data_IF_131265988100
#
_entry.id   IF_131265988100
#
_cell.length_a   1.000
_cell.length_b   1.000
_cell.length_c   1.000
_cell.angle_alpha   90.00
_cell.angle_beta   90.00
_cell.angle_gamma   90.00
#
_symmetry.space_group_name_H-M   'P 1'
#
loop_
_entity.id
_entity.type
_entity.pdbx_description
1 polymer ?
#
# COMPACT_ATOMS: atom_id res chain seq x y z
N UNK A 1 -23.83 5.46 6.69
CA UNK A 1 -22.77 5.82 6.49
C UNK A 1 -23.67 6.89 5.57
N UNK A 2 -23.18 8.43 5.13
CA UNK A 2 -23.64 9.37 4.82
C UNK A 2 -23.26 9.79 3.38
N UNK A 3 -23.13 9.25 2.62
CA UNK A 3 -23.02 10.00 0.83
C UNK A 3 -23.60 9.19 -0.32
N UNK A 4 -23.73 9.27 -1.23
CA UNK A 4 -23.83 9.04 -2.63
C UNK A 4 -22.86 7.87 -2.96
N UNK A 5 -21.71 8.19 -2.86
CA UNK A 5 -20.89 6.71 -3.15
C UNK A 5 -20.44 6.09 -2.59
N UNK A 6 -19.79 4.88 -2.85
CA UNK A 6 -19.58 3.52 -1.63
C UNK A 6 -18.33 3.35 -1.46
N UNK A 7 -16.93 4.34 -1.85
CA UNK A 7 -15.87 4.57 -1.98
C UNK A 7 -15.47 4.08 -0.47
N UNK A 8 -16.06 4.87 0.22
CA UNK A 8 -15.26 5.85 1.99
C UNK A 8 -15.98 4.01 2.51
N UNK A 9 -17.09 3.72 2.07
CA UNK A 9 -17.80 2.47 2.81
C UNK A 9 -16.85 1.75 2.34
N UNK A 10 -16.38 0.69 1.37
CA UNK A 10 -15.70 -0.25 0.83
C UNK A 10 -14.65 -0.44 1.94
N UNK A 11 -13.74 0.97 1.88
CA UNK A 11 -12.55 0.57 2.78
C UNK A 11 -12.82 0.15 4.03
N UNK A 12 -14.14 0.94 4.78
CA UNK A 12 -14.53 0.31 6.02
C UNK A 12 -15.07 -0.83 6.22
N UNK A 13 -15.82 -1.06 4.92
CA UNK A 13 -16.39 -3.01 4.96
C UNK A 13 -15.24 -3.65 4.76
N UNK A 14 -14.13 -3.73 3.70
CA UNK A 14 -13.15 -4.53 3.92
C UNK A 14 -12.42 -5.00 5.06
N UNK A 15 -11.59 -3.71 6.15
CA UNK A 15 -11.18 -3.62 7.40
C UNK A 15 -12.52 -4.22 8.76
N UNK A 16 -13.86 -4.23 8.63
CA UNK A 16 -14.62 -4.97 9.05
C UNK A 16 -15.37 -5.84 8.41
N UNK A 17 -15.47 -6.84 8.11
CA UNK A 17 -16.29 -7.93 7.37
C UNK A 17 -17.27 -8.53 7.90
N UNK A 18 -17.39 -8.19 9.39
CA UNK A 18 -18.53 -9.14 10.35
C UNK A 18 -19.17 -8.18 10.59
N UNK A 19 -19.60 -7.05 10.24
CA UNK A 19 -20.34 -5.46 10.58
C UNK A 19 -21.70 -5.69 9.26
N UNK A 20 -22.55 -5.32 10.19
CA UNK A 20 -23.64 -4.47 9.13
C UNK A 20 -23.51 -3.00 8.22
N UNK A 21 -23.36 -2.81 7.72
CA UNK A 21 -23.33 -1.82 6.31
C UNK A 21 -24.51 -0.75 6.49
N UNK A 22 -25.01 0.03 6.57
CA UNK A 22 -26.13 1.38 6.18
C UNK A 22 -25.41 2.28 5.10
N UNK A 23 -25.76 2.53 4.54
CA UNK A 23 -25.88 4.03 3.41
C UNK A 23 -27.12 4.59 3.35
N UNK A 24 -27.00 6.04 3.49
CA UNK A 24 -27.96 6.74 3.91
C UNK A 24 -27.55 7.67 2.38
N UNK A 25 -28.01 7.77 1.54
CA UNK A 25 -27.91 8.52 -0.26
C UNK A 25 -28.72 9.78 0.25
N UNK A 26 -28.39 11.26 0.52
CA UNK A 26 -29.14 12.67 0.83
C UNK A 26 -29.49 12.92 -0.34
N UNK A 27 -29.22 12.78 -1.50
CA UNK A 27 -30.04 12.92 -2.86
C UNK A 27 -31.11 12.22 -3.54
N UNK A 28 -31.12 10.86 -3.34
CA UNK A 28 -32.57 9.94 -3.18
C UNK A 28 -33.03 9.89 -1.30
N UNK A 29 -32.70 10.13 -1.22
CA UNK A 29 -33.19 10.07 0.77
C UNK A 29 -33.08 8.57 1.24
N UNK A 30 -32.44 7.67 0.50
CA UNK A 30 -32.76 6.68 1.10
C UNK A 30 -31.73 5.54 1.95
N UNK A 31 -32.57 5.24 2.48
CA UNK A 31 -31.01 3.97 3.27
C UNK A 31 -31.47 3.00 2.25
N UNK A 32 -30.27 2.23 2.13
CA UNK A 32 -29.80 0.68 1.73
C UNK A 32 -28.92 0.28 2.67
N UNK A 33 -28.75 -0.90 3.18
CA UNK A 33 -27.77 -2.00 3.47
C UNK A 33 -26.88 -2.62 2.71
N UNK A 34 -25.51 -2.26 2.66
CA UNK A 34 -24.42 -2.36 1.74
C UNK A 34 -23.72 -3.55 2.43
N UNK A 35 -23.24 -4.05 1.19
CA UNK A 35 -22.63 -5.47 1.15
C UNK A 35 -21.13 -5.27 0.50
N UNK A 36 -19.85 -5.84 0.83
CA UNK A 36 -18.71 -6.11 0.09
C UNK A 36 -18.74 -7.58 0.03
N UNK A 37 -18.31 -8.20 -1.35
CA UNK A 37 -18.28 -9.86 -1.29
C UNK A 37 -16.71 -9.93 -0.68
N UNK A 38 -16.52 -10.18 0.19
CA UNK A 38 -15.10 -9.81 1.44
C UNK A 38 -14.62 -10.79 1.12
N UNK A 39 -14.83 -12.46 0.70
CA UNK A 39 -14.50 -13.69 0.71
C UNK A 39 -14.13 -13.81 -0.78
N UNK A 40 -14.86 -12.78 -2.17
CA UNK A 40 -13.76 -12.74 -3.53
C UNK A 40 -13.08 -11.92 -3.49
N UNK A 41 -13.39 -10.58 -2.96
CA UNK A 41 -11.87 -9.55 -2.64
C UNK A 41 -10.30 -10.33 -2.04
N UNK A 42 -10.39 -11.35 -0.51
CA UNK A 42 -9.80 -11.30 -0.18
C UNK A 42 -8.98 -12.75 -1.09
N UNK A 43 -9.37 -14.29 -1.58
CA UNK A 43 -9.39 -14.49 -2.55
C UNK A 43 -8.68 -14.01 -3.77
N UNK A 44 -9.11 -12.97 -4.26
CA UNK A 44 -8.50 -12.77 -5.65
C UNK A 44 -6.85 -11.69 -5.02
N UNK A 45 -7.02 -11.34 -3.82
CA UNK A 45 -5.65 -10.57 -3.31
C UNK A 45 -4.80 -11.51 -2.98
N UNK A 46 -5.25 -12.73 -2.24
CA UNK A 46 -4.35 -13.79 -2.33
C UNK A 46 -4.01 -14.82 -3.33
N UNK A 47 -4.20 -14.56 -4.71
CA UNK A 47 -4.21 -14.64 -5.50
C UNK A 47 -2.84 -14.32 -6.27
N UNK A 48 -3.30 -12.94 -6.38
CA UNK A 48 -2.41 -11.60 -7.19
C UNK A 48 -0.78 -12.02 -6.18
N UNK A 49 -0.98 -12.43 -5.36
CA UNK A 49 0.52 -12.23 -4.39
C UNK A 49 1.14 -13.48 -4.79
N UNK A 50 -0.15 -14.82 -4.59
CA UNK A 50 0.70 -16.02 -4.99
C UNK A 50 1.01 -16.14 -6.62
N UNK A 51 1.12 -15.61 -7.43
CA UNK A 51 1.21 -15.07 -8.95
C UNK A 51 3.05 -14.56 -9.17
N UNK A 52 2.81 -14.00 -7.68
CA UNK A 52 5.00 -13.13 -7.81
C UNK A 52 5.83 -14.03 -6.79
N UNK A 53 5.30 -15.47 -6.69
CA UNK A 53 6.16 -16.12 -5.37
C UNK A 53 7.36 -16.27 -6.66
N UNK A 54 7.60 -16.68 -7.92
CA UNK A 54 8.77 -16.53 -8.56
C UNK A 54 8.83 -15.80 -9.46
N UNK A 55 8.85 -14.43 -9.09
CA UNK A 55 9.04 -13.35 -9.73
C UNK A 55 10.37 -13.19 -9.47
N UNK A 56 10.93 -12.64 -10.44
CA UNK A 56 12.56 -12.46 -10.42
C UNK A 56 12.75 -10.79 -10.76
N UNK A 57 11.85 -10.34 -11.30
CA UNK A 57 12.02 -8.56 -11.74
C UNK A 57 10.90 -7.77 -10.95
N UNK A 58 11.23 -6.55 -10.59
CA UNK A 58 9.89 -6.21 -9.95
C UNK A 58 10.50 -4.83 -9.88
N UNK A 59 9.56 -3.72 -10.51
CA UNK A 59 9.03 -2.57 -11.06
C UNK A 59 8.44 -1.77 -9.26
N UNK A 60 9.03 -1.08 -8.86
CA UNK A 60 8.81 -0.30 -7.62
C UNK A 60 8.28 1.24 -8.13
N UNK A 61 6.77 1.44 -7.84
CA UNK A 61 6.32 2.63 -8.45
C UNK A 61 6.43 3.49 -6.71
N UNK A 62 7.13 4.95 -6.85
CA UNK A 62 6.78 5.46 -6.12
C UNK A 62 6.08 7.20 -6.22
N UNK A 63 4.62 7.04 -6.07
CA UNK A 63 3.87 8.13 -6.61
C UNK A 63 4.69 9.40 -5.92
N UNK A 64 4.13 10.23 -7.06
CA UNK A 64 5.03 11.32 -6.55
C UNK A 64 3.40 12.69 -6.69
N UNK A 65 2.29 12.15 -6.40
CA UNK A 65 0.76 12.80 -6.89
C UNK A 65 0.90 13.31 -5.07
N UNK A 66 0.51 14.34 -4.50
CA UNK A 66 0.42 14.80 -3.26
C UNK A 66 1.46 14.75 -2.17
N UNK A 67 0.89 13.62 -1.59
CA UNK A 67 1.58 13.06 -0.06
C UNK A 67 1.19 12.01 -0.06
N UNK A 68 1.26 11.40 -1.70
CA UNK A 68 0.83 9.77 -1.45
C UNK A 68 2.14 8.70 -1.12
N UNK A 69 3.28 9.46 -2.01
CA UNK A 69 4.29 8.53 -1.86
C UNK A 69 5.24 8.57 -0.24
N UNK A 70 6.14 7.70 -0.41
CA UNK A 70 6.52 7.76 1.20
C UNK A 70 7.96 6.95 0.64
N UNK A 71 8.82 7.64 0.91
CA UNK A 71 10.46 7.13 0.37
C UNK A 71 10.99 6.44 1.74
N UNK A 72 10.98 6.27 2.71
CA UNK A 72 10.78 5.47 3.81
C UNK A 72 10.39 3.90 3.41
N UNK A 73 9.20 3.75 3.02
CA UNK A 73 8.39 2.59 2.44
C UNK A 73 9.22 2.03 1.28
N UNK A 74 10.15 2.67 0.44
CA UNK A 74 10.60 2.65 -0.67
C UNK A 74 11.93 1.93 -0.16
N UNK A 75 12.48 2.94 1.08
CA UNK A 75 13.98 2.49 1.06
C UNK A 75 13.92 1.12 1.92
N UNK A 76 13.11 1.08 2.80
CA UNK A 76 12.62 -0.22 3.37
C UNK A 76 12.17 -1.77 2.39
N UNK A 77 11.62 -1.51 1.49
CA UNK A 77 11.32 -2.46 0.67
C UNK A 77 12.62 -2.79 -0.65
N UNK A 78 13.33 -1.82 -0.62
CA UNK A 78 14.61 -2.03 -1.11
C UNK A 78 15.42 -2.92 -0.66
N UNK A 79 15.87 -2.47 0.82
CA UNK A 79 16.91 -2.95 1.51
C UNK A 79 16.07 -4.52 1.54
N UNK A 80 15.10 -5.29 1.73
CA UNK A 80 14.75 -6.21 1.52
C UNK A 80 14.34 -7.20 -0.06
N UNK A 81 14.54 -6.33 -0.63
CA UNK A 81 14.65 -7.21 -2.12
C UNK A 81 16.17 -7.33 -2.22
N UNK A 82 16.90 -6.07 -1.76
CA UNK A 82 18.62 -6.40 -2.10
C UNK A 82 18.99 -7.80 -1.09
N UNK A 83 18.35 -7.78 -0.48
CA UNK A 83 18.74 -8.81 0.70
C UNK A 83 18.51 -10.41 -0.30
N UNK A 84 17.36 -10.75 -0.66
CA UNK A 84 16.63 -11.34 -1.37
C UNK A 84 17.50 -11.81 -2.80
N UNK A 85 18.45 -11.22 -3.37
CA UNK A 85 18.72 -10.86 -4.72
C UNK A 85 17.97 -11.25 -5.85
N UNK A 86 16.94 -10.08 -5.43
CA UNK A 86 15.77 -10.04 -6.61
C UNK A 86 16.03 -8.90 -7.87
N UNK A 87 16.14 -8.65 -8.77
CA UNK A 87 16.44 -7.57 -9.48
C UNK A 87 14.92 -6.48 -9.55
N UNK A 88 15.33 -5.23 -9.33
CA UNK A 88 14.29 -4.15 -9.66
C UNK A 88 14.77 -2.98 -10.06
N UNK A 89 13.97 -2.27 -10.12
CA UNK A 89 14.13 -0.89 -10.83
C UNK A 89 12.59 0.30 -10.09
N UNK A 90 13.26 1.57 -10.15
CA UNK A 90 12.10 2.57 -9.69
C UNK A 90 11.65 3.43 -10.52
N UNK A 91 10.63 3.32 -10.32
CA UNK A 91 9.41 3.71 -11.18
C UNK A 91 8.81 5.75 -10.55
N UNK A 92 9.18 6.56 -11.28
CA UNK A 92 8.44 7.46 -10.45
C UNK A 92 6.85 7.84 -11.10
N UNK A 93 6.09 8.21 -10.96
CA UNK A 93 4.38 8.72 -11.65
C UNK A 93 4.15 9.43 -10.82
N UNK A 94 3.42 10.48 -10.94
CA UNK A 94 1.83 11.04 -10.51
C UNK A 94 0.83 10.58 -10.46
N UNK A 95 0.60 9.70 -11.83
CA UNK A 95 -0.79 9.18 -12.07
C UNK A 95 -0.51 7.35 -12.09
N UNK A 96 -1.00 6.46 -11.89
CA UNK A 96 -0.49 5.35 -12.14
C UNK A 96 -1.90 4.71 -13.19
N UNK A 97 -1.81 4.08 -14.08
CA UNK A 97 -2.46 3.85 -15.20
C UNK A 97 -2.27 2.64 -15.85
N UNK A 98 -3.06 1.36 -16.11
CA UNK A 98 -2.79 0.35 -16.65
C UNK A 98 -2.09 0.43 -17.72
N UNK A 99 -1.78 1.09 -18.49
CA UNK A 99 -1.80 1.70 -20.17
C UNK A 99 -0.08 1.94 -19.68
N UNK A 100 0.23 2.77 -19.17
CA UNK A 100 1.70 3.06 -18.94
C UNK A 100 2.17 1.82 -17.73
N UNK A 101 1.83 0.67 -17.08
CA UNK A 101 2.56 -0.68 -16.39
C UNK A 101 2.38 -1.08 -17.69
N UNK A 102 1.45 -1.31 -19.00
CA UNK A 102 1.96 -2.55 -19.95
C UNK A 102 3.25 -2.08 -21.05
N UNK A 103 3.31 -0.92 -20.77
CA UNK A 103 4.61 -0.47 -21.40
C UNK A 103 6.00 -0.87 -21.11
N UNK A 104 6.10 -1.31 -20.00
CA UNK A 104 7.01 -2.29 -19.17
C UNK A 104 7.10 -4.16 -19.53
N UNK A 105 8.20 -4.37 -20.00
CA UNK A 105 7.73 -5.41 -20.89
C UNK A 105 8.52 -6.07 -20.28
N UNK A 106 10.20 -6.34 -19.63
CA UNK A 106 10.74 -6.98 -18.67
C UNK A 106 10.54 -6.81 -17.02
N UNK A 107 9.24 -6.67 -16.91
CA UNK A 107 8.69 -6.71 -15.43
C UNK A 107 8.05 -7.99 -15.21
N UNK A 108 8.04 -8.86 -13.34
CA UNK A 108 7.09 -9.50 -13.34
C UNK A 108 5.75 -9.14 -12.84
N UNK A 109 6.46 -8.03 -11.51
CA UNK A 109 5.39 -7.64 -11.36
C UNK A 109 5.53 -5.94 -10.36
N UNK A 110 4.42 -5.14 -10.40
CA UNK A 110 4.89 -4.00 -9.39
C UNK A 110 4.22 -3.69 -8.14
N UNK A 111 5.15 -3.26 -7.59
CA UNK A 111 5.02 -2.88 -6.14
C UNK A 111 4.44 -1.30 -5.61
N UNK A 112 3.17 -0.48 -5.62
CA UNK A 112 3.01 0.71 -5.97
C UNK A 112 2.71 0.85 -4.39
N UNK A 113 3.85 2.12 -3.86
CA UNK A 113 3.85 2.90 -3.09
C UNK A 113 2.99 4.05 -3.24
N UNK A 114 1.86 4.73 -3.09
CA UNK A 114 0.95 5.16 -3.06
C UNK A 114 -0.19 4.85 -2.64
N UNK A 115 -1.28 5.60 -3.44
CA UNK A 115 -2.79 5.19 -2.88
C UNK A 115 -3.40 4.09 -2.75
N UNK A 116 -3.70 3.19 -1.85
CA UNK A 116 -3.85 1.53 -1.58
C UNK A 116 -4.82 0.87 -2.12
N UNK A 117 -5.94 1.91 -2.62
CA UNK A 117 -6.75 1.56 -3.40
C UNK A 117 -6.50 1.28 -4.76
N UNK A 118 -5.44 2.05 -5.46
CA UNK A 118 -5.60 1.34 -6.73
C UNK A 118 -5.02 -0.20 -7.16
N UNK A 119 -4.66 -0.52 -6.19
CA UNK A 119 -4.11 -2.45 -6.07
C UNK A 119 -5.14 -3.54 -5.97
N UNK A 120 -6.27 -2.22 -4.82
CA UNK A 120 -7.54 -3.07 -4.41
C UNK A 120 -8.50 -2.99 -5.59
N UNK A 121 -9.07 -1.66 -6.33
CA UNK A 121 -10.29 -1.63 -7.06
C UNK A 121 -10.19 -2.48 -7.88
N UNK A 122 -8.61 -2.04 -8.95
CA UNK A 122 -8.26 -2.17 -10.23
C UNK A 122 -7.24 -3.11 -10.56
N UNK A 123 -6.23 -3.57 -9.57
CA UNK A 123 -4.37 -3.79 -9.82
C UNK A 123 -5.11 -5.17 -10.31
N UNK A 124 -5.79 -5.82 -10.63
CA UNK A 124 -6.41 -7.59 -10.84
C UNK A 124 -6.58 -7.08 -12.35
N UNK A 125 -7.20 -6.34 -12.79
CA UNK A 125 -7.21 -5.87 -14.27
C UNK A 125 -5.68 -5.74 -14.82
N UNK A 126 -4.76 -5.49 -14.49
CA UNK A 126 -3.46 -5.60 -15.35
C UNK A 126 -2.93 -6.90 -15.59
N UNK A 127 -1.96 -6.96 -16.47
CA UNK A 127 -1.59 -8.26 -17.54
C UNK A 127 -0.46 -8.34 -16.07
N UNK A 128 0.07 -7.39 -15.14
CA UNK A 128 1.27 -7.82 -14.66
C UNK A 128 0.61 -7.37 -13.52
N UNK A 129 0.78 -8.37 -12.08
CA UNK A 129 0.30 -8.16 -11.05
C UNK A 129 0.42 -6.44 -9.80
N UNK A 130 -0.23 -5.97 -9.80
CA UNK A 130 -0.04 -4.38 -9.31
C UNK A 130 -0.60 -4.90 -7.73
N UNK A 131 0.77 -5.12 -6.64
CA UNK A 131 -0.23 -4.57 -5.39
C UNK A 131 0.87 -3.78 -4.39
N UNK A 132 -0.06 -3.39 -3.35
CA UNK A 132 0.35 -2.08 -2.50
C UNK A 132 1.45 -2.59 -1.43
N UNK A 133 1.51 -1.72 -0.72
CA UNK A 133 2.62 -2.12 0.21
C UNK A 133 2.74 -3.23 1.56
N UNK A 134 1.46 -3.53 1.76
CA UNK A 134 0.95 -4.50 2.51
C UNK A 134 1.16 -6.23 1.76
N UNK A 135 0.90 -5.68 0.82
CA UNK A 135 0.70 -7.44 -0.07
C UNK A 135 2.40 -7.60 -0.29
N UNK A 136 3.21 -6.43 -0.95
CA UNK A 136 4.76 -6.75 -0.79
C UNK A 136 5.06 -7.41 0.21
N UNK A 137 5.03 -6.39 1.55
CA UNK A 137 5.73 -7.14 3.04
C UNK A 137 4.91 -8.77 2.89
N UNK A 138 4.12 -9.00 2.59
CA UNK A 138 3.92 -10.48 2.65
C UNK A 138 4.35 -11.24 1.69
N UNK A 139 4.45 -10.83 0.41
CA UNK A 139 5.18 -11.39 -0.61
C UNK A 139 6.70 -11.69 -0.71
N UNK A 140 7.19 -10.56 -0.12
CA UNK A 140 8.73 -10.77 0.78
C UNK A 140 9.07 -11.09 1.85
N UNK A 141 7.78 -12.14 2.59
CA UNK A 141 7.63 -12.98 3.84
C UNK A 141 8.45 -12.10 4.79
N UNK A 142 7.89 -10.88 5.10
CA UNK A 142 8.70 -10.10 5.89
C UNK A 142 6.79 -9.72 7.02
N UNK A 143 5.91 -10.21 6.63
CA UNK A 143 4.46 -10.42 7.52
C UNK A 143 3.79 -11.32 7.06
N UNK A 144 3.17 -12.20 7.60
CA UNK A 144 2.00 -12.95 7.74
C UNK A 144 0.98 -12.38 6.87
N UNK A 145 0.46 -13.10 5.94
CA UNK A 145 -1.09 -12.61 5.09
C UNK A 145 -2.26 -12.98 6.41
N UNK A 146 -2.53 -11.63 6.29
CA UNK A 146 -3.68 -11.36 8.29
C UNK A 146 -5.16 -12.45 7.87
N UNK A 147 -5.58 -12.21 8.53
CA UNK A 147 -7.33 -13.35 8.50
C UNK A 147 -8.07 -11.54 7.95
N UNK A 148 -8.01 -10.56 8.22
CA UNK A 148 -8.35 -9.40 8.06
C UNK A 148 -7.43 -8.70 7.51
N UNK A 149 -7.91 -8.28 6.15
CA UNK A 149 -7.14 -7.61 5.30
C UNK A 149 -6.89 -5.80 5.82
N UNK A 150 -5.63 -5.62 5.85
CA UNK A 150 -5.69 -4.22 6.47
C UNK A 150 -5.31 -3.16 5.77
N UNK A 151 -6.39 -1.93 6.05
CA UNK A 151 -6.52 -0.83 5.60
C UNK A 151 -5.46 0.20 5.64
N UNK A 152 -4.91 0.81 5.25
CA UNK A 152 -3.58 2.16 5.66
C UNK A 152 -4.80 3.24 5.68
N UNK A 153 -5.12 3.64 6.70
CA UNK A 153 -5.68 4.68 6.66
C UNK A 153 -4.58 6.02 7.52
N UNK A 154 -3.32 6.07 7.09
CA UNK A 154 -2.20 6.80 7.46
C UNK A 154 -1.91 7.22 8.96
N UNK A 155 -2.70 6.32 9.51
CA UNK A 155 -2.77 6.21 11.29
C UNK A 155 -1.69 6.16 12.08
N UNK A 156 -1.93 7.36 12.91
CA UNK A 156 -0.40 6.56 13.64
C UNK A 156 -0.33 5.01 14.64
N UNK A 157 -0.56 4.72 14.80
CA UNK A 157 -1.09 3.28 15.04
C UNK A 157 -0.56 1.85 13.60
N UNK A 158 -0.04 2.47 12.69
CA UNK A 158 0.26 1.94 11.69
C UNK A 158 0.94 0.83 12.04
N UNK A 159 1.36 -0.13 11.35
CA UNK A 159 2.08 -1.34 10.70
C UNK A 159 3.59 -0.90 9.92
N UNK A 160 4.70 -1.43 9.76
CA UNK A 160 5.84 -0.86 9.09
C UNK A 160 5.94 -1.24 7.87
N UNK A 161 4.28 -1.61 6.85
CA UNK A 161 4.39 -1.37 5.76
C UNK A 161 3.39 -0.31 5.85
N UNK A 162 2.94 0.60 6.50
CA UNK A 162 2.28 1.63 6.91
C UNK A 162 2.99 3.06 6.72
N UNK A 163 1.96 4.30 5.91
CA UNK A 163 2.28 5.44 5.64
C UNK A 163 4.06 6.27 6.74
N UNK A 164 2.41 6.07 8.36
CA UNK A 164 3.49 6.84 9.40
C UNK A 164 4.40 5.95 10.15
N UNK A 165 4.22 4.72 10.14
CA UNK A 165 4.88 3.62 11.04
C UNK A 165 6.52 3.64 10.37
N UNK A 166 6.86 3.67 8.35
CA UNK A 166 7.97 3.45 7.45
C UNK A 166 9.01 4.28 8.46
N UNK A 167 8.88 5.48 8.65
CA UNK A 167 9.59 6.79 8.74
C UNK A 167 10.24 6.66 10.60
N UNK A 168 9.81 5.40 10.93
CA UNK A 168 9.64 5.58 12.65
C UNK A 168 10.79 4.17 12.88
N UNK A 169 11.34 3.48 12.17
CA UNK A 169 12.31 2.53 12.39
C UNK A 169 11.34 1.54 13.43
N UNK A 170 12.65 0.66 13.69
CA UNK A 170 12.05 -0.75 14.76
C UNK A 170 12.54 0.12 16.09
N UNK A 171 12.04 1.66 16.25
CA UNK A 171 12.46 2.04 17.13
C UNK A 171 11.19 2.12 18.14
N UNK A 172 11.06 1.69 19.47
CA UNK A 172 9.78 1.84 20.07
C UNK A 172 9.52 3.05 20.80
N UNK A 173 8.59 4.02 19.81
CA UNK A 173 9.26 5.49 20.73
C UNK A 173 7.90 5.72 21.98
N UNK A 174 6.88 4.17 22.28
CA UNK A 174 6.44 4.44 23.17
C UNK A 174 6.60 5.45 25.11
N UNK A 175 8.36 5.28 25.35
CA UNK A 175 8.77 5.84 26.00
C UNK A 175 9.76 7.75 25.82
N UNK A 176 9.98 7.46 24.58
CA UNK A 176 10.08 9.27 24.63
C UNK A 176 8.63 10.40 24.47
N UNK A 177 9.70 11.05 25.17
CA UNK A 177 8.83 12.42 25.19
C UNK A 177 8.13 12.88 24.00
N UNK A 178 6.83 13.79 23.72
CA UNK A 178 6.32 13.92 22.31
C UNK A 178 7.72 15.45 21.69
N UNK A 179 8.19 16.08 22.70
CA UNK A 179 9.36 16.95 22.18
C UNK A 179 10.14 16.32 21.47
N UNK A 180 11.11 14.63 22.15
CA UNK A 180 11.94 14.02 21.31
C UNK A 180 11.53 13.32 20.12
N UNK A 181 10.18 12.90 20.11
CA UNK A 181 9.84 12.25 18.64
C UNK A 181 9.96 13.55 17.59
N UNK A 182 8.97 14.49 17.85
CA UNK A 182 8.97 15.75 16.93
C UNK A 182 10.54 15.79 16.82
N UNK A 183 11.34 16.24 17.40
CA UNK A 183 13.04 16.22 17.35
C UNK A 183 13.45 15.82 16.31
N UNK A 184 13.64 14.09 16.32
CA UNK A 184 13.86 12.84 15.78
C UNK A 184 13.46 13.00 14.31
N UNK A 185 11.83 13.09 14.46
CA UNK A 185 11.42 12.96 13.09
C UNK A 185 11.46 14.41 12.24
N UNK A 186 11.97 15.58 12.48
CA UNK A 186 13.08 16.93 11.72
C UNK A 186 13.83 16.54 11.79
N UNK A 187 14.81 15.51 12.82
CA UNK A 187 15.98 15.24 11.95
C UNK A 187 16.37 14.20 10.70
N UNK A 188 15.24 13.29 10.74
CA UNK A 188 14.55 12.24 9.89
C UNK A 188 14.24 12.91 8.70
N UNK A 189 13.50 14.12 8.65
CA UNK A 189 13.30 14.73 7.32
C UNK A 189 14.34 15.82 6.48
N UNK A 190 15.48 16.08 7.94
CA UNK A 190 16.56 16.79 7.26
C UNK A 190 17.45 15.80 6.23
N UNK A 191 17.77 14.98 6.58
CA UNK A 191 18.69 14.07 6.26
C UNK A 191 18.19 13.30 4.85
N UNK A 192 17.74 14.17 3.57
CA UNK A 192 17.17 14.28 2.29
C UNK A 192 17.98 12.76 2.07
N UNK A 193 17.50 11.99 1.47
CA UNK A 193 18.30 10.47 0.29
C UNK A 193 18.20 11.54 -0.74
N UNK A 194 20.04 11.05 -1.35
CA UNK A 194 20.81 11.91 -1.96
C UNK A 194 20.42 10.05 -3.34
N UNK A 195 19.59 10.19 -3.84
CA UNK A 195 19.73 8.85 -4.63
C UNK A 195 20.67 8.79 -5.70
N UNK A 196 21.91 7.90 -5.38
CA UNK A 196 23.00 7.98 -6.15
C UNK A 196 22.37 6.85 -7.30
N UNK A 197 22.48 7.07 -8.13
CA UNK A 197 22.46 5.88 -9.45
C UNK A 197 23.83 5.33 -9.53
N UNK A 198 24.67 4.32 -9.48
CA UNK A 198 25.65 3.79 -9.47
C UNK A 198 25.48 3.61 -11.16
N UNK A 199 26.86 4.18 -11.70
CA UNK A 199 27.01 4.16 -13.49
C UNK A 199 27.84 2.50 -13.65
#
# INVERSE_FOLDING_TARGET
FIADGRFHLESVMIHNPDFLFYRYNPFDKIITEEKYDYKLFYDIRKNEIKKCLNCKSIGIILSTLGRQGNVNILTNIINIIKKKNISFFIILLSEIFNEKLQLFQNVDLFIQIGCPRLSIDWGNYNLKPLLNTYEAYVLLNSVPYKDIYPMDYYSHKGNIWTNYAAGVGFYNEKNLTTKEIIRRRIQMKKSKITIHYDQ
#
